data_IF_200592354769
#
_entry.id   IF_200592354769
#
_cell.length_a   1.000
_cell.length_b   1.000
_cell.length_c   1.000
_cell.angle_alpha   90.00
_cell.angle_beta   90.00
_cell.angle_gamma   90.00
#
_symmetry.space_group_name_H-M   'P 1'
#
loop_
_entity.id
_entity.type
_entity.pdbx_description
1 polymer ?
#
# COMPACT_ATOMS: atom_id res chain seq x y z
N UNK A 1 -8.58 6.47 1.22
CA UNK A 1 -7.49 7.35 1.41
C UNK A 1 -7.93 8.56 2.12
N UNK A 2 -7.33 9.07 3.25
CA UNK A 2 -7.88 9.91 4.12
C UNK A 2 -7.36 11.36 3.13
N UNK A 3 -7.99 12.56 3.08
CA UNK A 3 -7.53 13.48 2.20
C UNK A 3 -6.18 13.93 2.29
N UNK A 4 -5.31 13.30 1.47
CA UNK A 4 -4.29 14.04 1.52
C UNK A 4 -3.83 14.93 0.26
N UNK A 5 -2.95 16.11 0.73
CA UNK A 5 -2.98 17.05 -0.20
C UNK A 5 -1.76 16.54 -1.13
N UNK A 6 -1.21 15.88 -0.70
CA UNK A 6 -0.16 15.38 -2.20
C UNK A 6 -1.09 14.54 -3.36
N UNK A 7 -1.98 13.63 -2.77
CA UNK A 7 -2.79 12.80 -3.82
C UNK A 7 -4.15 13.67 -4.65
N UNK A 8 -4.05 14.75 -3.63
CA UNK A 8 -5.21 15.72 -4.52
C UNK A 8 -4.64 16.43 -5.60
N UNK A 9 -3.31 16.71 -5.23
CA UNK A 9 -2.77 17.55 -6.26
C UNK A 9 -2.45 16.75 -7.63
N UNK A 10 -1.52 15.33 -7.39
CA UNK A 10 -1.44 14.55 -8.66
C UNK A 10 -2.29 14.22 -9.52
N UNK A 11 -3.87 14.48 -9.21
CA UNK A 11 -4.76 14.67 -9.95
C UNK A 11 -4.87 15.71 -10.77
N UNK A 12 -4.61 16.99 -10.19
CA UNK A 12 -4.90 18.33 -10.63
C UNK A 12 -4.58 19.19 -11.32
N UNK A 13 -2.71 19.04 -10.66
CA UNK A 13 -1.56 19.53 -11.05
C UNK A 13 -0.47 18.83 -12.37
N UNK A 14 -1.17 19.41 -13.37
CA UNK A 14 -0.03 18.73 -15.15
C UNK A 14 1.57 18.61 -14.41
N UNK A 15 2.21 17.41 -14.23
CA UNK A 15 3.24 17.50 -13.81
C UNK A 15 4.03 17.19 -13.00
N UNK A 16 3.03 17.47 -11.58
CA UNK A 16 3.55 17.00 -10.59
C UNK A 16 3.11 15.36 -10.05
N UNK A 17 4.18 14.52 -9.87
CA UNK A 17 4.36 13.49 -9.38
C UNK A 17 5.47 13.10 -8.53
N UNK A 18 4.68 11.71 -7.70
CA UNK A 18 5.35 11.24 -6.42
C UNK A 18 6.17 10.33 -6.77
N UNK A 19 7.62 10.67 -6.23
CA UNK A 19 8.43 9.05 -6.64
C UNK A 19 9.08 8.54 -5.18
N UNK A 20 8.96 7.80 -4.86
CA UNK A 20 9.56 7.38 -3.52
C UNK A 20 9.30 8.30 -2.16
N UNK A 21 7.84 8.48 -2.55
CA UNK A 21 7.45 9.56 -1.24
C UNK A 21 7.60 10.84 -1.33
N UNK A 22 8.28 11.52 -2.51
CA UNK A 22 9.08 12.69 -2.86
C UNK A 22 8.25 13.62 -3.63
N UNK A 23 7.95 14.70 -3.49
CA UNK A 23 7.22 15.37 -4.48
C UNK A 23 8.11 15.76 -4.97
N UNK A 24 7.66 15.47 -6.77
CA UNK A 24 8.90 15.89 -7.79
C UNK A 24 7.69 16.97 -8.68
N UNK A 25 8.03 17.87 -9.47
CA UNK A 25 7.82 18.82 -10.59
C UNK A 25 8.30 18.52 -11.31
N UNK A 26 7.89 17.86 -12.57
CA UNK A 26 8.50 17.69 -13.95
C UNK A 26 9.96 16.27 -13.63
N UNK A 27 9.47 15.41 -12.87
CA UNK A 27 10.02 14.41 -12.82
C UNK A 27 11.52 14.28 -12.50
N UNK A 28 12.12 13.30 -12.18
CA UNK A 28 13.61 13.32 -11.78
C UNK A 28 14.94 13.49 -12.75
N UNK A 29 15.00 14.89 -12.46
CA UNK A 29 16.26 15.29 -13.58
C UNK A 29 17.47 15.27 -13.09
N UNK A 30 17.85 14.86 -11.92
CA UNK A 30 19.22 14.79 -11.37
C UNK A 30 19.03 14.05 -10.84
N UNK A 31 20.39 12.61 -10.22
CA UNK A 31 20.39 11.81 -8.89
C UNK A 31 20.79 12.18 -7.63
N UNK A 32 21.01 13.72 -8.46
CA UNK A 32 22.64 14.05 -7.36
C UNK A 32 22.09 15.50 -6.48
N UNK A 33 20.76 16.14 -6.85
CA UNK A 33 20.43 17.14 -6.05
C UNK A 33 18.88 16.81 -6.20
N UNK A 34 18.34 17.11 -4.36
CA UNK A 34 17.05 16.49 -4.24
C UNK A 34 16.26 17.39 -5.02
N UNK A 35 15.03 16.35 -5.15
CA UNK A 35 13.56 16.99 -6.21
C UNK A 35 12.98 17.13 -5.64
N UNK A 36 12.99 17.87 -4.35
CA UNK A 36 11.89 18.57 -3.22
C UNK A 36 11.68 19.94 -3.65
N UNK A 37 10.20 20.17 -4.23
CA UNK A 37 10.08 21.90 -4.46
C UNK A 37 9.87 22.50 -3.14
N UNK A 38 10.39 23.69 -3.68
CA UNK A 38 9.97 24.69 -2.23
C UNK A 38 9.15 24.46 -1.57
N UNK A 39 8.06 24.59 -0.48
CA UNK A 39 6.97 24.70 0.11
C UNK A 39 7.24 26.67 0.97
N UNK A 40 6.42 27.00 0.25
CA UNK A 40 5.98 28.64 0.83
C UNK A 40 4.71 28.66 1.07
N UNK A 41 4.14 28.62 2.52
CA UNK A 41 3.16 28.89 3.21
C UNK A 41 2.84 30.48 3.51
N UNK A 42 1.80 31.23 2.85
CA UNK A 42 1.28 32.76 3.55
C UNK A 42 2.46 33.71 3.08
N UNK A 43 3.26 32.96 1.92
CA UNK A 43 4.54 33.73 1.46
C UNK A 43 5.58 33.40 2.31
N UNK A 44 5.66 32.90 3.16
CA UNK A 44 7.15 32.15 3.24
C UNK A 44 7.99 31.62 3.18
N UNK A 45 8.89 31.21 2.98
CA UNK A 45 9.30 29.91 2.76
C UNK A 45 9.15 28.68 4.40
N UNK A 46 8.86 27.64 3.62
CA UNK A 46 8.54 26.92 5.07
C UNK A 46 9.91 25.47 4.86
N UNK A 47 10.25 25.24 6.09
CA UNK A 47 10.67 23.43 6.46
C UNK A 47 9.85 22.25 6.25
N UNK A 48 8.31 22.32 6.65
CA UNK A 48 7.59 21.85 6.73
C UNK A 48 7.29 21.64 5.08
N UNK A 49 6.79 19.40 5.22
CA UNK A 49 6.67 18.81 4.18
C UNK A 49 4.93 19.46 3.57
N UNK A 50 4.23 19.02 2.78
CA UNK A 50 2.94 18.94 2.19
C UNK A 50 1.76 17.87 2.95
N UNK A 51 2.50 17.06 3.26
CA UNK A 51 2.45 16.25 4.61
C UNK A 51 1.99 16.70 5.93
N UNK A 52 2.17 17.46 6.62
CA UNK A 52 2.69 18.02 7.39
C UNK A 52 1.95 19.30 7.75
N UNK A 53 1.06 19.62 6.38
CA UNK A 53 -0.16 20.75 6.72
C UNK A 53 -1.45 19.95 6.42
N UNK A 54 -2.15 20.56 7.22
CA UNK A 54 -3.53 20.30 7.94
C UNK A 54 -4.60 20.66 6.14
N UNK A 55 -4.80 19.76 5.84
CA UNK A 55 -5.71 19.93 5.03
C UNK A 55 -7.29 21.36 4.72
N UNK A 56 -7.23 21.06 5.92
CA UNK A 56 -8.60 21.76 6.16
C UNK A 56 -8.34 23.30 6.58
N UNK A 57 -6.95 23.93 6.70
CA UNK A 57 -6.52 24.92 6.93
C UNK A 57 -6.41 25.39 5.74
N UNK A 58 -6.21 24.64 4.42
CA UNK A 58 -5.56 25.59 3.24
C UNK A 58 -6.70 25.75 2.60
N UNK A 59 -6.38 26.82 2.55
CA UNK A 59 -7.96 27.73 0.99
C UNK A 59 -7.04 27.37 -0.20
N UNK A 60 -6.21 27.91 -0.96
CA UNK A 60 -5.76 27.51 -2.29
C UNK A 60 -4.09 27.14 -2.36
N UNK A 61 -3.85 26.05 -3.26
CA UNK A 61 -2.41 25.75 -3.56
C UNK A 61 -1.62 26.48 -5.04
N UNK A 62 -0.75 26.93 -5.10
CA UNK A 62 -0.67 27.26 -6.12
C UNK A 62 0.70 26.43 -7.04
N UNK A 63 0.95 26.33 -7.85
CA UNK A 63 2.49 25.31 -8.13
C UNK A 63 3.09 26.19 -9.28
N UNK A 64 4.48 26.79 -8.83
CA UNK A 64 4.92 27.34 -9.61
C UNK A 64 6.16 26.88 -10.29
N UNK A 65 6.26 26.81 -11.34
CA UNK A 65 7.11 26.03 -12.33
C UNK A 65 8.10 27.21 -13.20
N UNK A 66 9.60 26.67 -13.32
CA UNK A 66 10.33 27.60 -14.57
C UNK A 66 10.62 29.19 -13.70
N UNK A 67 10.90 29.98 -14.59
CA UNK A 67 11.83 31.12 -14.49
C UNK A 67 10.90 31.81 -13.12
N UNK A 68 9.45 31.66 -13.16
CA UNK A 68 8.70 32.51 -12.18
C UNK A 68 8.90 32.31 -10.73
N UNK A 69 9.40 30.79 -10.21
CA UNK A 69 9.43 30.28 -9.10
C UNK A 69 11.30 30.81 -8.91
N UNK A 70 12.00 31.17 -9.59
CA UNK A 70 13.22 31.12 -9.02
C UNK A 70 13.49 33.27 -8.97
N UNK A 71 12.54 33.37 -10.11
CA UNK A 71 12.24 35.03 -9.92
C UNK A 71 12.13 35.20 -8.59
N UNK A 72 11.65 34.48 -8.13
CA UNK A 72 10.92 35.56 -6.94
C UNK A 72 11.43 34.72 -5.24
N UNK A 73 11.76 33.36 -5.32
CA UNK A 73 12.42 32.45 -4.51
C UNK A 73 13.72 32.46 -4.27
N UNK A 74 14.49 32.59 -5.88
CA UNK A 74 16.02 32.14 -5.96
C UNK A 74 16.18 31.07 -5.97
N UNK A 75 17.24 30.61 -5.86
CA UNK A 75 17.87 29.30 -5.94
C UNK A 75 17.71 28.56 -5.67
N UNK A 76 16.89 28.32 -4.70
CA UNK A 76 16.12 27.64 -3.62
C UNK A 76 14.79 27.09 -4.10
N UNK A 77 14.44 27.98 -5.53
CA UNK A 77 13.09 27.30 -6.33
C UNK A 77 13.45 26.53 -7.78
N UNK A 78 14.58 25.90 -7.74
CA UNK A 78 15.10 25.35 -9.09
C UNK A 78 14.40 24.06 -9.50
N UNK A 79 13.85 23.45 -7.81
CA UNK A 79 12.80 22.43 -8.57
C UNK A 79 11.69 22.88 -8.50
N UNK A 80 11.31 23.89 -8.64
CA UNK A 80 9.86 24.39 -8.47
C UNK A 80 9.20 25.00 -6.97
N UNK A 81 7.96 25.69 -6.99
CA UNK A 81 7.54 26.00 -6.00
C UNK A 81 6.08 25.86 -5.62
N UNK A 82 5.71 25.23 -4.62
CA UNK A 82 4.26 25.45 -4.06
C UNK A 82 4.07 26.21 -2.75
N UNK A 83 3.06 26.57 -3.64
CA UNK A 83 2.83 28.43 -2.62
C UNK A 83 1.15 27.65 -1.98
N UNK A 84 1.77 28.12 -0.91
CA UNK A 84 0.00 27.69 -0.03
C UNK A 84 -0.51 28.69 0.34
N UNK A 85 -1.85 28.98 0.87
CA UNK A 85 -2.37 30.41 0.87
C UNK A 85 -3.44 29.29 2.33
N UNK A 86 -3.54 29.71 3.45
CA UNK A 86 -4.32 29.45 4.49
C UNK A 86 -5.47 30.03 4.99
N UNK A 87 -6.52 29.68 5.32
CA UNK A 87 -8.02 30.01 5.19
C UNK A 87 -7.93 31.28 6.38
N UNK A 88 -8.35 32.27 6.00
CA UNK A 88 -8.65 33.11 6.83
C UNK A 88 -9.50 33.70 8.03
N UNK A 89 -9.92 34.07 9.01
CA UNK A 89 -10.85 34.49 9.56
C UNK A 89 -11.47 35.31 8.97
N UNK A 90 -12.74 35.19 8.39
CA UNK A 90 -13.48 36.00 7.98
C UNK A 90 -14.74 37.00 8.22
N UNK A 91 -14.97 36.72 9.58
CA UNK A 91 -15.73 37.19 10.28
C UNK A 91 -15.53 37.85 11.97
N UNK A 92 -16.11 38.55 12.72
CA UNK A 92 -15.85 39.39 13.97
C UNK A 92 -16.40 38.17 14.60
N UNK A 93 -17.18 36.76 14.45
CA UNK A 93 -17.88 36.17 15.24
C UNK A 93 -17.14 34.72 15.10
N UNK A 94 -17.33 34.42 16.78
CA UNK A 94 -16.65 33.06 16.60
C UNK A 94 -17.07 32.29 15.64
N UNK A 95 -15.80 31.50 15.12
CA UNK A 95 -16.68 30.43 13.93
C UNK A 95 -15.96 29.02 14.67
N UNK A 96 -16.58 28.08 14.66
CA UNK A 96 -15.75 26.26 15.42
C UNK A 96 -16.69 25.71 14.36
N UNK A 97 -15.38 24.90 13.61
CA UNK A 97 -16.11 24.05 12.65
C UNK A 97 -15.28 22.57 13.48
N UNK A 98 -15.92 21.29 13.14
CA UNK A 98 -15.56 20.56 13.09
C UNK A 98 -15.85 19.11 12.40
N UNK A 99 -15.10 18.57 11.91
CA UNK A 99 -15.27 17.72 10.22
C UNK A 99 -14.38 16.24 11.09
N UNK A 100 -15.33 15.54 11.25
CA UNK A 100 -15.32 14.22 11.51
C UNK A 100 -15.00 13.25 10.31
N UNK A 101 -14.00 12.64 9.68
CA UNK A 101 -13.95 11.99 8.53
C UNK A 101 -13.75 9.88 8.74
N UNK A 102 -14.25 8.99 8.08
CA UNK A 102 -14.33 8.41 8.23
C UNK A 102 -13.56 6.92 6.97
N UNK A 103 -12.41 6.63 6.83
CA UNK A 103 -11.88 6.27 5.55
C UNK A 103 -11.88 4.75 6.03
N UNK A 104 -12.76 3.85 4.68
CA UNK A 104 -12.51 2.64 4.73
C UNK A 104 -11.61 2.04 3.28
N UNK A 105 -10.50 1.18 3.32
CA UNK A 105 -9.57 0.84 2.66
C UNK A 105 -10.35 -0.41 2.74
N UNK A 106 -11.15 -1.05 1.35
CA UNK A 106 -11.46 -2.15 1.14
C UNK A 106 -10.03 -3.24 0.84
N UNK A 107 -10.25 -4.29 1.29
CA UNK A 107 -9.44 -5.59 1.22
C UNK A 107 -9.14 -5.50 -0.15
N UNK A 108 -7.51 -5.77 -0.94
CA UNK A 108 -7.58 -5.80 -2.23
C UNK A 108 -8.19 -7.37 -2.68
N UNK A 109 -8.73 -7.69 -3.80
CA UNK A 109 -9.04 -9.19 -3.95
C UNK A 109 -8.08 -9.48 -4.72
N UNK A 110 -7.47 -11.27 -4.14
CA UNK A 110 -6.41 -11.16 -5.02
C UNK A 110 -6.70 -12.41 -6.27
N UNK A 111 -8.40 -11.81 -6.83
CA UNK A 111 -8.76 -12.72 -7.73
C UNK A 111 -8.37 -12.65 -8.91
N UNK A 112 -7.63 -11.08 -8.97
CA UNK A 112 -7.07 -10.60 -10.22
C UNK A 112 -5.88 -11.26 -11.02
N UNK A 113 -5.22 -11.91 -9.75
CA UNK A 113 -3.65 -12.63 -9.80
C UNK A 113 -4.14 -14.02 -10.69
N UNK A 114 -5.04 -14.44 -10.58
CA UNK A 114 -4.83 -15.87 -11.75
C UNK A 114 -4.19 -16.88 -11.25
N UNK A 115 -3.83 -16.80 -10.16
CA UNK A 115 -3.30 -17.98 -9.21
C UNK A 115 -4.41 -19.22 -9.45
N UNK A 116 -3.67 -20.09 -10.10
CA UNK A 116 -3.98 -21.90 -9.64
C UNK A 116 -4.85 -21.89 -8.41
N UNK A 117 -5.76 -22.67 -8.30
CA UNK A 117 -6.68 -23.21 -7.17
C UNK A 117 -5.51 -23.83 -5.94
N UNK A 118 -5.70 -24.06 -5.03
CA UNK A 118 -5.14 -25.16 -4.38
C UNK A 118 -5.45 -26.43 -4.88
N UNK A 119 -6.88 -26.74 -5.41
CA UNK A 119 -7.51 -28.03 -6.13
C UNK A 119 -6.57 -28.37 -6.87
N UNK A 120 -6.17 -26.93 -8.14
CA UNK A 120 -5.73 -27.70 -9.27
C UNK A 120 -4.20 -27.63 -8.95
N UNK A 121 -3.34 -27.17 -8.18
CA UNK A 121 -2.08 -27.36 -7.74
C UNK A 121 -2.10 -28.99 -6.98
N UNK A 122 -2.96 -29.36 -6.22
CA UNK A 122 -2.57 -30.45 -5.74
C UNK A 122 -2.91 -31.92 -7.24
N UNK A 123 -3.83 -31.62 -7.88
CA UNK A 123 -4.14 -32.35 -9.14
C UNK A 123 -3.21 -32.43 -9.79
N UNK A 124 -2.64 -31.08 -10.17
CA UNK A 124 -1.05 -30.97 -10.94
C UNK A 124 -0.40 -31.82 -10.62
N UNK A 125 0.32 -31.72 -9.08
CA UNK A 125 1.59 -32.52 -8.53
C UNK A 125 0.97 -33.62 -8.61
N UNK A 126 -0.41 -34.28 -8.36
CA UNK A 126 -0.97 -35.79 -8.46
C UNK A 126 -0.12 -36.50 -9.58
N UNK A 127 -1.02 -35.58 -10.77
CA UNK A 127 -0.63 -36.24 -12.03
C UNK A 127 0.54 -36.30 -12.79
N UNK A 128 1.82 -35.31 -12.32
CA UNK A 128 2.79 -35.34 -12.56
C UNK A 128 3.43 -36.78 -11.68
N UNK A 129 3.18 -36.59 -10.84
CA UNK A 129 4.00 -38.17 -10.01
C UNK A 129 3.57 -39.14 -10.65
N UNK A 130 2.30 -39.41 -11.17
CA UNK A 130 1.79 -40.47 -11.36
C UNK A 130 1.93 -40.59 -12.63
N UNK A 131 2.02 -39.85 -13.36
CA UNK A 131 2.79 -40.14 -15.06
C UNK A 131 4.48 -40.15 -15.10
N UNK A 132 5.12 -40.11 -13.77
CA UNK A 132 6.45 -39.93 -13.94
C UNK A 132 6.68 -41.72 -13.93
N UNK A 133 8.00 -41.84 -15.39
CA UNK A 133 8.39 -43.44 -15.45
C UNK A 133 9.03 -43.98 -14.38
N UNK A 134 9.99 -43.28 -13.52
CA UNK A 134 10.17 -43.85 -12.73
C UNK A 134 9.63 -44.29 -11.60
N UNK A 135 8.28 -43.37 -11.01
CA UNK A 135 7.46 -43.59 -10.23
C UNK A 135 6.93 -45.10 -10.56
N UNK A 136 6.17 -44.87 -11.93
CA UNK A 136 5.15 -46.14 -12.27
C UNK A 136 6.23 -47.51 -12.31
N UNK A 137 7.29 -47.20 -12.33
CA UNK A 137 7.97 -48.09 -12.60
C UNK A 137 8.44 -49.23 -10.64
N UNK A 138 8.94 -48.08 -10.09
CA UNK A 138 9.18 -48.41 -8.85
C UNK A 138 9.17 -47.32 -7.90
N UNK A 139 7.79 -47.01 -7.37
CA UNK A 139 7.85 -46.34 -6.29
C UNK A 139 8.53 -45.78 -5.22
N UNK A 140 9.06 -47.46 -4.76
CA UNK A 140 9.74 -47.17 -3.69
C UNK A 140 11.02 -46.71 -3.72
N UNK A 141 11.65 -47.14 -5.26
CA UNK A 141 13.19 -46.77 -5.77
C UNK A 141 12.96 -45.09 -5.58
N UNK A 142 11.72 -45.12 -6.25
CA UNK A 142 11.71 -43.40 -6.83
C UNK A 142 12.30 -42.68 -5.51
N UNK A 143 10.84 -43.13 -4.90
CA UNK A 143 11.14 -42.25 -3.40
C UNK A 143 12.48 -42.30 -2.35
N UNK A 144 12.97 -43.42 -2.59
CA UNK A 144 14.27 -43.65 -2.13
C UNK A 144 15.39 -42.85 -2.78
N UNK A 145 15.32 -42.84 -4.16
CA UNK A 145 16.36 -41.84 -5.23
C UNK A 145 16.38 -40.37 -4.16
N UNK A 146 15.14 -40.14 -4.55
CA UNK A 146 14.51 -38.56 -4.12
C UNK A 146 15.07 -37.89 -2.72
N UNK A 147 15.11 -38.99 -1.82
CA UNK A 147 15.21 -38.57 -0.18
C UNK A 147 16.82 -38.60 0.11
N UNK A 148 17.64 -39.62 -0.76
CA UNK A 148 19.12 -39.77 -1.00
C UNK A 148 19.66 -38.44 -2.02
N UNK A 149 18.66 -38.18 -2.98
CA UNK A 149 19.79 -36.50 -3.30
C UNK A 149 18.95 -35.24 -2.67
N UNK A 150 17.60 -35.55 -2.20
CA UNK A 150 17.20 -34.21 -1.51
C UNK A 150 16.95 -34.59 -0.27
N UNK A 151 16.65 -33.26 0.68
CA UNK A 151 16.46 -33.60 1.70
C UNK A 151 14.64 -33.33 2.26
N UNK A 152 14.01 -34.92 2.83
CA UNK A 152 13.10 -34.69 2.99
C UNK A 152 12.32 -33.31 3.41
N UNK A 153 12.30 -31.85 3.52
CA UNK A 153 12.31 -30.85 3.46
C UNK A 153 12.04 -30.45 2.14
N UNK A 154 12.50 -31.34 1.01
CA UNK A 154 11.68 -30.81 -0.37
C UNK A 154 10.33 -31.92 -1.16
N UNK A 155 9.99 -32.97 -0.20
CA UNK A 155 9.26 -33.12 -0.47
C UNK A 155 7.40 -32.15 -0.29
N UNK A 156 6.39 -32.67 -1.31
CA UNK A 156 5.28 -31.53 -1.42
C UNK A 156 4.81 -32.79 -0.19
N UNK A 157 3.59 -31.94 0.29
CA UNK A 157 2.72 -32.57 0.91
C UNK A 157 1.54 -34.00 0.14
N UNK A 158 1.57 -33.69 -1.29
CA UNK A 158 1.54 -34.97 -2.03
C UNK A 158 2.16 -35.97 -1.95
N UNK A 159 3.59 -35.73 -2.60
CA UNK A 159 4.76 -36.19 -2.45
C UNK A 159 4.37 -37.45 -1.58
N UNK A 160 5.02 -36.62 0.18
CA UNK A 160 4.62 -37.36 1.35
C UNK A 160 3.42 -38.34 1.71
N UNK A 161 2.26 -37.98 1.21
CA UNK A 161 1.20 -38.76 1.01
C UNK A 161 1.54 -40.23 0.28
N UNK A 162 2.08 -39.87 -1.22
CA UNK A 162 2.46 -41.04 -1.87
C UNK A 162 3.42 -41.92 -1.20
N UNK A 163 4.40 -41.22 -0.72
CA UNK A 163 5.58 -42.20 -0.22
C UNK A 163 5.52 -43.09 0.76
N UNK A 164 4.31 -42.39 1.67
CA UNK A 164 3.74 -43.01 2.74
C UNK A 164 2.90 -44.34 2.43
N UNK A 165 2.00 -44.49 1.54
CA UNK A 165 1.05 -45.48 0.42
C UNK A 165 2.93 -46.20 0.00
N UNK A 166 3.75 -46.10 -0.35
CA UNK A 166 4.76 -46.65 -0.97
C UNK A 166 5.58 -47.75 -0.26
N UNK A 167 5.84 -46.96 1.06
CA UNK A 167 6.61 -47.48 2.45
C UNK A 167 4.99 -48.74 2.88
N UNK A 168 4.31 -48.77 2.89
CA UNK A 168 2.87 -49.50 2.81
C UNK A 168 2.28 -49.15 4.24
N UNK A 169 2.44 -47.69 4.69
CA UNK A 169 2.15 -47.19 6.24
C UNK A 169 0.85 -46.68 5.57
N UNK A 170 0.52 -46.63 5.10
CA UNK A 170 -1.13 -45.82 4.65
C UNK A 170 -1.55 -46.59 3.17
N UNK A 171 -3.26 -46.95 3.30
CA UNK A 171 -3.75 -47.28 1.91
C UNK A 171 -4.03 -46.30 0.91
N UNK A 172 -4.63 -46.64 -0.59
CA UNK A 172 -5.02 -45.41 -1.35
C UNK A 172 -5.84 -44.80 -0.76
N UNK A 173 -6.78 -45.37 0.34
CA UNK A 173 -8.09 -44.50 0.73
C UNK A 173 -7.73 -43.64 1.33
N UNK A 174 -6.42 -43.61 2.26
CA UNK A 174 -6.02 -42.70 2.91
C UNK A 174 -5.50 -41.47 2.46
N UNK A 175 -5.10 -42.25 1.24
CA UNK A 175 -3.96 -40.86 0.23
C UNK A 175 -5.01 -39.98 -0.07
N UNK A 176 -6.01 -40.36 -1.06
CA UNK A 176 -7.39 -39.69 -1.15
C UNK A 176 -7.87 -38.79 -0.01
N UNK A 177 -8.29 -39.40 1.08
CA UNK A 177 -8.61 -38.83 1.99
C UNK A 177 -7.88 -37.55 2.78
N UNK A 178 -6.49 -37.97 2.55
CA UNK A 178 -5.57 -37.04 2.59
C UNK A 178 -5.50 -35.79 1.98
N UNK A 179 -5.47 -35.77 0.41
CA UNK A 179 -5.63 -35.45 -0.88
C UNK A 179 -6.73 -34.11 -0.96
N UNK A 180 -7.68 -34.74 -0.37
CA UNK A 180 -9.60 -33.76 0.00
C UNK A 180 -9.27 -33.15 0.60
N UNK A 181 -8.34 -33.33 2.03
CA UNK A 181 -8.25 -32.65 3.41
C UNK A 181 -7.25 -31.29 2.80
N UNK A 182 -6.35 -31.63 1.66
CA UNK A 182 -5.22 -30.97 1.53
C UNK A 182 -5.95 -29.55 0.41
N UNK A 183 -7.19 -30.18 -0.55
CA UNK A 183 -7.89 -29.54 -1.21
C UNK A 183 -8.72 -28.72 -0.59
N UNK A 184 -8.89 -28.56 0.98
CA UNK A 184 -9.83 -27.73 1.34
C UNK A 184 -8.95 -26.55 2.09
N UNK A 185 -8.05 -26.61 1.81
CA UNK A 185 -7.33 -25.50 2.25
C UNK A 185 -6.34 -24.18 1.25
N UNK A 186 -7.29 -23.03 1.08
CA UNK A 186 -7.58 -22.28 0.29
C UNK A 186 -6.57 -21.30 0.84
N UNK A 187 -5.13 -21.19 0.63
CA UNK A 187 -4.50 -20.09 0.97
C UNK A 187 -4.63 -19.01 0.86
N UNK A 188 -5.23 -18.40 -0.33
CA UNK A 188 -6.25 -16.94 -0.26
C UNK A 188 -6.97 -17.18 0.81
N UNK A 189 -7.56 -17.67 0.92
CA UNK A 189 -8.84 -17.54 2.70
C UNK A 189 -8.18 -17.53 3.65
N UNK A 190 -6.74 -18.04 3.91
CA UNK A 190 -5.71 -18.08 4.96
C UNK A 190 -5.26 -16.44 5.02
N UNK A 191 -4.88 -16.65 4.31
CA UNK A 191 -3.74 -15.08 3.44
C UNK A 191 -4.64 -14.16 4.32
N UNK A 192 -5.97 -14.03 3.84
CA UNK A 192 -7.07 -12.75 3.83
C UNK A 192 -7.35 -13.05 5.10
N UNK A 193 -7.55 -13.98 5.97
CA UNK A 193 -7.76 -14.19 6.91
C UNK A 193 -6.89 -13.73 8.10
N UNK A 194 -5.42 -14.10 8.10
CA UNK A 194 -4.73 -13.88 8.84
C UNK A 194 -3.75 -12.61 8.98
N UNK A 195 -3.53 -11.89 7.39
CA UNK A 195 -2.66 -11.38 7.09
C UNK A 195 -3.22 -9.65 6.56
N UNK A 196 -4.48 -10.01 6.13
CA UNK A 196 -5.50 -8.66 5.86
C UNK A 196 -6.15 -8.50 6.61
N UNK A 197 -5.99 -7.02 7.42
CA UNK A 197 -7.04 -6.86 8.46
C UNK A 197 -7.95 -5.22 7.17
N UNK A 198 -8.88 -5.36 7.99
CA UNK A 198 -10.03 -4.22 7.17
C UNK A 198 -8.95 -2.53 8.13
N UNK A 199 -8.73 -1.90 6.52
CA UNK A 199 -7.74 -0.67 7.07
C UNK A 199 -8.86 0.21 7.40
N UNK A 200 -9.38 0.85 8.27
CA UNK A 200 -9.92 1.96 9.00
C UNK A 200 -9.02 3.38 9.71
N UNK A 201 -9.28 4.50 8.77
CA UNK A 201 -8.49 5.75 9.07
C UNK A 201 -9.73 6.37 9.35
N UNK A 202 -9.41 7.23 10.95
CA UNK A 202 -10.11 8.09 11.02
C UNK A 202 -9.50 9.12 11.18
N UNK A 203 -10.21 10.43 11.29
CA UNK A 203 -9.75 11.59 10.82
C UNK A 203 -10.88 12.67 11.62
N UNK A 204 -10.11 13.23 12.67
CA UNK A 204 -10.75 14.30 13.51
C UNK A 204 -10.37 15.61 13.40
N UNK A 205 -10.92 16.80 13.02
CA UNK A 205 -10.67 18.05 12.92
C UNK A 205 -11.40 18.69 13.58
N UNK A 206 -10.71 20.03 14.02
CA UNK A 206 -11.37 20.81 14.84
C UNK A 206 -10.76 22.47 14.44
N UNK A 207 -11.80 23.11 13.89
CA UNK A 207 -11.09 24.44 13.57
C UNK A 207 -11.76 25.97 14.23
N UNK A 208 -10.98 26.28 14.65
CA UNK A 208 -11.82 27.55 15.50
C UNK A 208 -11.37 29.32 14.62
N UNK A 209 -12.37 30.03 14.23
CA UNK A 209 -11.80 31.10 13.65
C UNK A 209 -12.70 32.23 14.22
N UNK A 210 -11.71 33.46 13.98
CA UNK A 210 -12.46 34.71 14.70
C UNK A 210 -11.19 36.02 14.12
N UNK A 211 -12.44 37.16 12.84
CA UNK A 211 -11.90 37.87 12.71
C UNK A 211 -12.50 38.78 12.73
N UNK A 212 -12.00 40.50 12.18
CA UNK A 212 -13.17 41.70 12.24
C UNK A 212 -12.78 42.61 12.70
N UNK A 213 -11.59 42.28 13.97
CA UNK A 213 -10.99 43.40 14.72
C UNK A 213 -9.53 43.84 14.41
N UNK A 214 -8.64 44.08 15.28
CA UNK A 214 -7.14 44.22 15.58
C UNK A 214 -6.20 43.38 15.07
N UNK A 215 -6.70 41.85 15.39
CA UNK A 215 -6.33 40.48 15.84
C UNK A 215 -6.97 39.70 15.24
N UNK A 216 -6.75 38.51 14.56
CA UNK A 216 -7.48 37.79 13.49
C UNK A 216 -6.72 36.31 14.23
N UNK A 217 -7.70 35.50 14.94
CA UNK A 217 -7.16 34.79 15.45
C UNK A 217 -7.98 33.34 14.58
N UNK A 218 -6.96 32.16 14.36
CA UNK A 218 -7.33 30.83 13.47
C UNK A 218 -6.08 30.14 13.91
N UNK A 219 -6.95 29.07 14.88
CA UNK A 219 -6.91 28.09 15.22
C UNK A 219 -7.14 26.35 14.31
N UNK A 220 -6.63 25.71 14.37
CA UNK A 220 -6.97 24.21 14.02
C UNK A 220 -5.81 23.44 14.65
N UNK A 221 -6.50 22.08 15.13
CA UNK A 221 -6.12 21.11 15.46
C UNK A 221 -6.85 19.14 14.95
N UNK A 222 -6.14 18.79 14.72
CA UNK A 222 -6.49 17.41 13.72
C UNK A 222 -5.44 16.46 14.30
N UNK A 223 -6.29 15.46 14.55
CA UNK A 223 -5.61 14.36 14.76
C UNK A 223 -6.19 13.05 14.04
N UNK A 224 -5.62 12.11 13.24
CA UNK A 224 -5.71 11.01 12.69
C UNK A 224 -5.15 9.76 13.24
N UNK A 225 -5.93 8.82 13.52
CA UNK A 225 -5.67 7.18 13.82
C UNK A 225 -5.64 6.46 12.59
N UNK A 226 -4.63 6.10 12.16
CA UNK A 226 -4.52 4.69 11.00
C UNK A 226 -4.80 3.38 11.84
N UNK A 227 -5.64 2.78 10.99
CA UNK A 227 -6.10 1.40 11.30
C UNK A 227 -5.35 0.20 10.52
#
# INVERSE_FOLDING_TARGET
QAPDLVAKLEGIAPGLSTYNNELSIRGVSSFAVGTTPLLVVDGQPSSLTLEDLNPETVETITVLKDAAATSLYGVRASNGVIVVTTKQAENDKLNVNVSLGYYLKPLPSLDYMHYASTSDIIDLERDNLLSDPEYIKSPTAYFSTMTAKSSPAYMTQVDMLYYRMAMGEITQEEVNAGLDRLRGNDYRREYRKKLQHLNLTQDYNVTLSKGGGKNDLFFSARYQELG
#
